data_IF_638528786969
#
_entry.id   IF_638528786969
#
_cell.length_a   1.000
_cell.length_b   1.000
_cell.length_c   1.000
_cell.angle_alpha   90.00
_cell.angle_beta   90.00
_cell.angle_gamma   90.00
#
_symmetry.space_group_name_H-M   'P 1'
#
loop_
_entity.id
_entity.type
_entity.pdbx_description
1 polymer ?
#
# COMPACT_ATOMS: atom_id res chain seq x y z
N UNK A 1 8.50 28.52 40.81
CA UNK A 1 9.22 29.75 39.89
C UNK A 1 9.59 29.35 38.38
N UNK A 2 8.61 30.22 38.17
CA UNK A 2 7.94 30.70 36.76
C UNK A 2 7.86 29.49 35.45
N UNK A 3 6.57 29.23 34.98
CA UNK A 3 5.85 29.05 33.73
C UNK A 3 5.84 30.59 33.06
N UNK A 4 5.88 30.20 31.77
CA UNK A 4 5.75 31.12 30.85
C UNK A 4 4.92 30.28 29.72
N UNK A 5 3.24 31.10 29.79
CA UNK A 5 2.34 30.93 29.34
C UNK A 5 2.12 32.31 27.92
N UNK A 6 2.46 31.86 27.13
CA UNK A 6 1.78 33.32 26.10
C UNK A 6 0.64 32.90 25.06
N UNK A 7 -0.16 33.39 25.47
CA UNK A 7 -1.35 33.57 24.60
C UNK A 7 -2.21 34.82 24.39
N UNK A 8 -2.15 35.91 23.86
CA UNK A 8 -2.78 36.80 23.61
C UNK A 8 -3.15 37.42 22.30
N UNK A 9 -4.44 37.37 21.13
CA UNK A 9 -4.82 37.54 20.72
C UNK A 9 -5.41 39.22 20.99
N UNK A 10 -5.08 40.39 19.59
CA UNK A 10 -5.09 41.46 19.93
C UNK A 10 -6.59 41.32 18.91
N UNK A 11 -7.39 42.13 19.80
CA UNK A 11 -8.92 42.64 19.39
C UNK A 11 -8.79 44.08 18.84
N UNK A 12 -8.71 44.59 18.11
CA UNK A 12 -9.19 45.99 17.42
C UNK A 12 -10.24 45.57 16.56
N UNK A 13 -11.14 46.57 17.60
CA UNK A 13 -12.59 47.17 17.14
C UNK A 13 -12.52 48.35 16.11
N UNK A 14 -13.39 48.27 15.04
CA UNK A 14 -13.75 49.30 14.21
C UNK A 14 -14.66 49.86 14.19
N UNK A 15 -15.63 50.70 14.49
CA UNK A 15 -16.22 51.43 14.73
C UNK A 15 -16.97 51.86 13.17
N UNK A 16 -18.18 51.18 13.08
CA UNK A 16 -19.14 51.78 12.22
C UNK A 16 -19.46 53.30 11.60
N UNK A 17 -19.80 53.97 10.57
CA UNK A 17 -21.51 54.79 10.80
C UNK A 17 -21.79 54.19 9.27
N UNK A 18 -23.05 54.33 9.36
CA UNK A 18 -24.12 54.51 8.46
C UNK A 18 -24.12 54.20 7.16
N UNK A 19 -24.74 53.60 6.23
CA UNK A 19 -25.90 53.65 5.67
C UNK A 19 -26.84 52.57 4.72
N UNK A 20 -27.94 53.11 4.86
CA UNK A 20 -28.85 52.85 3.83
C UNK A 20 -29.60 51.51 3.77
N UNK A 21 -30.17 50.67 4.45
CA UNK A 21 -31.23 49.57 3.93
C UNK A 21 -31.72 49.88 2.46
N UNK A 22 -31.28 49.23 1.76
CA UNK A 22 -31.91 49.01 0.26
C UNK A 22 -32.17 47.38 0.17
N UNK A 23 -33.56 46.83 -0.02
CA UNK A 23 -33.96 46.11 -0.05
C UNK A 23 -33.54 45.14 -1.39
N UNK A 24 -32.89 44.40 -1.55
CA UNK A 24 -32.52 43.27 -2.79
C UNK A 24 -33.23 42.13 -2.41
N UNK A 25 -34.06 41.95 -3.31
CA UNK A 25 -35.02 40.25 -3.23
C UNK A 25 -33.88 39.77 -3.85
N UNK A 26 -32.35 38.95 -2.83
CA UNK A 26 -31.69 38.01 -2.83
C UNK A 26 -32.15 36.88 -3.79
N UNK A 27 -32.67 36.58 -4.68
CA UNK A 27 -32.26 34.99 -5.13
C UNK A 27 -31.03 33.83 -4.56
N UNK A 28 -31.86 33.39 -3.17
CA UNK A 28 -31.29 31.86 -2.75
C UNK A 28 -30.22 31.31 -3.76
N UNK A 29 -29.28 31.92 -4.03
CA UNK A 29 -28.00 30.72 -4.49
C UNK A 29 -27.44 29.78 -3.74
N UNK A 30 -28.47 28.75 -3.45
CA UNK A 30 -28.22 27.64 -2.34
C UNK A 30 -26.95 27.63 -3.57
N UNK A 31 -26.13 27.09 -2.73
CA UNK A 31 -24.79 26.21 -3.68
C UNK A 31 -25.45 24.97 -3.03
N UNK A 32 -26.25 24.31 -3.57
CA UNK A 32 -26.08 22.37 -3.56
C UNK A 32 -24.72 22.50 -3.27
N UNK A 33 -24.55 22.18 -1.73
CA UNK A 33 -22.88 21.47 -1.28
C UNK A 33 -23.66 20.06 -2.03
N UNK A 34 -23.67 19.56 -3.18
CA UNK A 34 -23.40 18.05 -3.53
C UNK A 34 -22.62 17.55 -2.44
N UNK A 35 -23.15 15.96 -2.07
CA UNK A 35 -22.43 15.46 -0.51
C UNK A 35 -21.60 15.00 -1.97
N UNK A 36 -20.36 15.35 -1.91
CA UNK A 36 -19.32 14.78 -2.76
C UNK A 36 -19.29 13.01 -2.68
N UNK A 37 -19.81 11.81 -3.44
CA UNK A 37 -19.40 10.54 -3.13
C UNK A 37 -18.17 10.01 -3.59
N UNK A 38 -17.90 9.47 -2.20
CA UNK A 38 -16.59 9.38 -1.33
C UNK A 38 -16.26 7.63 -2.34
N UNK A 39 -15.45 7.94 -3.38
CA UNK A 39 -15.07 6.71 -4.24
C UNK A 39 -13.50 5.81 -3.71
N UNK A 40 -14.10 4.55 -3.91
CA UNK A 40 -12.38 3.82 -3.78
C UNK A 40 -12.20 3.33 -5.35
N UNK A 41 -10.61 3.67 -5.96
CA UNK A 41 -10.34 3.45 -7.08
C UNK A 41 -9.57 2.08 -7.27
N UNK A 42 -9.72 0.69 -7.55
CA UNK A 42 -9.36 -0.04 -8.33
C UNK A 42 -8.79 0.15 -9.87
N UNK A 43 -7.86 -0.20 -9.88
CA UNK A 43 -7.24 0.25 -11.31
C UNK A 43 -6.20 -1.15 -11.72
N UNK A 44 -6.37 -1.39 -12.79
CA UNK A 44 -5.96 -2.35 -13.10
C UNK A 44 -5.39 -2.23 -15.21
N UNK A 45 -4.77 -2.62 -15.72
CA UNK A 45 -4.28 -2.44 -16.63
C UNK A 45 -4.24 -3.89 -17.61
N UNK A 46 -4.61 -3.90 -19.04
CA UNK A 46 -4.90 -5.37 -19.46
C UNK A 46 -2.93 -5.72 -20.00
N UNK A 47 -2.07 -4.78 -20.40
CA UNK A 47 -0.83 -5.41 -20.48
C UNK A 47 -0.01 -6.21 -19.22
N UNK A 48 -0.94 -6.56 -18.24
CA UNK A 48 -0.39 -7.22 -17.11
C UNK A 48 -1.23 -8.19 -16.79
N UNK A 49 -0.86 -9.53 -16.94
CA UNK A 49 -2.06 -10.42 -16.74
C UNK A 49 -2.60 -10.75 -15.08
N UNK A 50 -1.35 -9.87 -13.77
CA UNK A 50 -2.10 -10.70 -12.44
C UNK A 50 -2.24 -9.32 -12.12
N UNK A 51 -3.08 -7.99 -13.55
CA UNK A 51 -3.39 -7.03 -12.76
C UNK A 51 -4.97 -7.13 -13.64
N UNK A 52 -5.05 -7.89 -14.92
CA UNK A 52 -6.23 -7.95 -15.49
C UNK A 52 -7.12 -9.16 -14.83
N UNK A 53 -6.68 -10.34 -14.87
CA UNK A 53 -7.11 -11.62 -14.64
C UNK A 53 -7.75 -11.42 -12.95
N UNK A 54 -7.29 -10.98 -12.41
CA UNK A 54 -8.46 -10.61 -11.27
C UNK A 54 -9.35 -9.18 -11.39
N UNK A 55 -8.90 -8.43 -12.01
CA UNK A 55 -10.53 -7.57 -12.29
C UNK A 55 -11.29 -8.34 -13.13
N UNK A 56 -11.18 -8.99 -13.90
CA UNK A 56 -12.43 -9.39 -14.36
C UNK A 56 -12.91 -10.52 -13.91
N UNK A 57 -12.31 -10.96 -12.75
CA UNK A 57 -12.90 -12.00 -11.88
C UNK A 57 -13.71 -10.79 -11.00
N UNK A 58 -13.39 -9.79 -10.56
CA UNK A 58 -14.11 -8.86 -9.73
C UNK A 58 -15.61 -8.43 -10.53
N UNK A 59 -15.12 -7.91 -12.07
CA UNK A 59 -15.83 -7.49 -12.62
C UNK A 59 -17.22 -8.42 -12.81
N UNK A 60 -17.02 -9.76 -12.90
CA UNK A 60 -18.05 -10.75 -12.96
C UNK A 60 -18.65 -11.29 -11.74
N UNK A 61 -18.09 -10.35 -10.83
CA UNK A 61 -19.54 -10.49 -9.57
C UNK A 61 -20.36 -9.75 -9.89
N UNK A 62 -21.44 -9.95 -9.14
CA UNK A 62 -23.11 -9.29 -9.38
C UNK A 62 -22.76 -7.68 -9.21
N UNK A 63 -23.64 -6.71 -10.00
CA UNK A 63 -23.36 -5.23 -9.09
C UNK A 63 -22.58 -4.04 -10.10
N UNK A 64 -21.50 -4.59 -10.91
CA UNK A 64 -21.03 -3.85 -11.61
C UNK A 64 -21.88 -3.21 -12.76
N UNK A 65 -21.62 -1.66 -13.10
CA UNK A 65 -22.10 -1.23 -14.37
C UNK A 65 -20.95 -0.43 -14.98
N UNK A 66 -21.54 -0.58 -16.23
CA UNK A 66 -20.61 0.46 -17.36
C UNK A 66 -20.18 2.02 -16.74
N UNK A 67 -19.29 2.55 -16.20
CA UNK A 67 -18.91 4.17 -15.80
C UNK A 67 -18.55 4.91 -17.13
N UNK A 68 -17.87 5.92 -17.18
CA UNK A 68 -17.48 7.11 -17.71
C UNK A 68 -15.88 6.76 -18.73
N UNK A 69 -15.71 6.88 -19.36
CA UNK A 69 -14.94 6.39 -20.07
C UNK A 69 -13.58 7.63 -19.79
N UNK A 70 -12.60 7.46 -19.39
CA UNK A 70 -12.09 8.76 -18.97
C UNK A 70 -10.47 9.02 -20.31
N UNK A 71 -10.09 10.27 -20.30
CA UNK A 71 -9.03 10.53 -21.62
C UNK A 71 -7.71 9.61 -21.42
N UNK A 72 -7.70 9.02 -22.68
CA UNK A 72 -6.68 8.18 -22.77
C UNK A 72 -7.30 6.36 -22.72
N UNK A 73 -8.88 6.40 -22.86
CA UNK A 73 -9.05 5.41 -23.09
C UNK A 73 -9.09 4.75 -22.01
N UNK A 74 -9.32 4.99 -20.87
CA UNK A 74 -9.62 4.78 -19.38
C UNK A 74 -11.03 3.99 -19.37
N UNK A 75 -11.29 2.85 -19.82
CA UNK A 75 -12.59 2.41 -19.34
C UNK A 75 -12.73 2.09 -17.75
N UNK A 76 -13.98 2.67 -17.21
CA UNK A 76 -14.48 2.35 -16.19
C UNK A 76 -16.07 1.53 -15.65
N UNK A 77 -15.83 0.91 -14.41
CA UNK A 77 -16.81 0.46 -14.20
C UNK A 77 -17.25 0.70 -12.60
N UNK A 78 -18.46 0.64 -12.34
CA UNK A 78 -19.05 0.79 -11.27
C UNK A 78 -19.74 -0.18 -10.08
N UNK A 79 -19.54 -0.34 -8.97
CA UNK A 79 -20.73 -1.46 -8.15
C UNK A 79 -20.98 -0.46 -6.62
N UNK A 80 -21.69 -0.30 -6.65
CA UNK A 80 -22.94 0.55 -5.53
C UNK A 80 -22.36 1.74 -5.70
N UNK A 81 -22.53 2.84 -5.10
CA UNK A 81 -22.23 3.70 -4.55
C UNK A 81 -20.26 4.44 -4.50
N UNK A 82 -19.50 3.48 -4.06
CA UNK A 82 -18.53 3.86 -3.61
C UNK A 82 -17.27 3.14 -4.26
N UNK A 83 -17.04 2.12 -5.07
CA UNK A 83 -16.28 1.34 -5.91
C UNK A 83 -16.29 1.55 -7.24
N UNK A 84 -15.27 1.51 -7.53
CA UNK A 84 -14.77 2.26 -9.29
C UNK A 84 -13.58 1.19 -9.59
N UNK A 85 -14.12 0.43 -11.00
CA UNK A 85 -12.83 -0.29 -11.39
C UNK A 85 -12.74 0.34 -12.44
N UNK A 86 -11.28 0.64 -12.99
CA UNK A 86 -10.88 1.58 -13.76
C UNK A 86 -9.71 0.49 -14.27
N UNK A 87 -9.67 0.47 -15.83
CA UNK A 87 -9.47 -0.66 -17.03
C UNK A 87 -8.53 0.02 -18.12
N UNK A 88 -7.02 -0.14 -18.07
CA UNK A 88 -6.69 0.49 -18.87
C UNK A 88 -5.41 -0.34 -19.64
N UNK A 89 -5.52 0.40 -20.65
CA UNK A 89 -4.22 -0.38 -21.63
C UNK A 89 -2.87 0.26 -21.55
N UNK A 90 -2.03 0.65 -20.62
CA UNK A 90 -0.42 1.41 -20.22
C UNK A 90 -0.10 0.62 -19.07
N UNK A 91 1.01 1.17 -19.13
CA UNK A 91 1.69 0.58 -17.82
C UNK A 91 1.38 1.30 -16.33
N UNK A 92 0.73 1.04 -15.63
CA UNK A 92 0.23 1.36 -14.21
C UNK A 92 1.49 2.42 -13.74
N UNK A 93 2.40 2.18 -13.33
CA UNK A 93 3.65 3.19 -12.98
C UNK A 93 4.06 4.41 -13.67
N UNK A 94 2.84 4.43 -14.73
CA UNK A 94 2.56 5.61 -15.67
C UNK A 94 1.41 6.64 -15.75
N UNK A 95 0.72 6.01 -14.83
CA UNK A 95 -0.59 6.38 -14.78
C UNK A 95 -0.85 7.97 -13.51
N UNK A 96 0.25 8.59 -13.34
CA UNK A 96 0.52 9.58 -12.48
C UNK A 96 -1.26 10.78 -12.63
N UNK A 97 -1.53 10.83 -11.61
CA UNK A 97 -2.34 11.59 -10.73
C UNK A 97 -3.75 11.18 -11.17
N UNK A 98 -3.83 10.05 -11.34
CA UNK A 98 -5.18 9.35 -11.87
C UNK A 98 -6.46 9.68 -10.70
N UNK A 99 -6.37 9.60 -9.39
CA UNK A 99 -6.89 10.03 -8.40
C UNK A 99 -7.36 11.65 -8.96
N UNK A 100 -6.54 12.67 -9.04
CA UNK A 100 -7.04 14.07 -9.61
C UNK A 100 -7.83 14.08 -10.77
N UNK A 101 -7.24 13.30 -11.59
CA UNK A 101 -7.95 13.28 -13.23
C UNK A 101 -9.54 12.70 -13.00
N UNK A 102 -9.46 11.80 -11.97
CA UNK A 102 -11.18 11.40 -11.92
C UNK A 102 -11.67 12.06 -11.42
N UNK A 103 -11.14 12.61 -10.10
CA UNK A 103 -12.13 13.25 -9.42
C UNK A 103 -12.47 14.69 -10.62
N UNK A 104 -11.32 15.11 -11.32
CA UNK A 104 -12.14 16.60 -12.61
C UNK A 104 -12.77 15.83 -13.75
N UNK A 105 -12.72 14.69 -13.84
CA UNK A 105 -13.34 14.13 -14.93
C UNK A 105 -15.03 14.17 -14.50
N UNK A 106 -15.19 13.32 -13.28
CA UNK A 106 -16.53 12.91 -12.64
C UNK A 106 -17.38 13.69 -11.47
N UNK A 107 -16.66 14.78 -11.05
CA UNK A 107 -17.13 15.00 -9.47
C UNK A 107 -16.94 14.31 -8.26
N UNK A 108 -16.64 13.26 -8.22
CA UNK A 108 -16.54 12.47 -7.29
C UNK A 108 -15.85 12.84 -6.71
N UNK A 109 -14.99 12.27 -5.04
CA UNK A 109 -13.72 12.56 -4.68
C UNK A 109 -13.45 11.37 -4.26
N UNK A 110 -12.18 11.06 -4.49
CA UNK A 110 -11.80 9.62 -4.10
C UNK A 110 -11.08 9.53 -2.83
N UNK A 111 -11.26 8.46 -2.41
CA UNK A 111 -10.69 8.43 -0.74
C UNK A 111 -9.81 7.25 -0.98
N UNK A 112 -9.24 6.30 -1.87
CA UNK A 112 -8.44 5.31 -1.76
C UNK A 112 -7.60 4.91 -2.91
N UNK A 113 -6.70 4.43 -3.39
CA UNK A 113 -6.58 3.87 -4.74
C UNK A 113 -5.91 2.51 -4.73
N UNK A 114 -6.36 1.33 -5.14
CA UNK A 114 -5.54 0.18 -5.34
C UNK A 114 -5.15 -0.51 -6.70
N UNK A 115 -3.94 -0.73 -6.92
CA UNK A 115 -2.99 -0.71 -8.14
C UNK A 115 -3.07 -1.94 -8.02
N UNK A 116 -3.95 -3.07 -9.03
CA UNK A 116 -4.11 -4.35 -9.05
C UNK A 116 -2.46 -4.79 -10.16
N UNK A 117 -1.20 -5.34 -9.66
CA UNK A 117 0.00 -5.37 -10.49
C UNK A 117 0.49 -6.52 -10.00
N UNK A 118 1.25 -6.98 -11.04
CA UNK A 118 2.28 -8.02 -10.99
C UNK A 118 3.51 -7.48 -9.81
N UNK A 119 4.18 -8.34 -9.07
CA UNK A 119 5.09 -8.31 -8.59
C UNK A 119 6.17 -8.75 -9.75
N UNK A 120 7.67 -7.83 -10.22
CA UNK A 120 8.26 -8.26 -11.06
C UNK A 120 9.90 -8.38 -10.34
N UNK A 121 9.86 -9.65 -9.57
CA UNK A 121 11.11 -9.99 -8.61
C UNK A 121 12.13 -10.68 -9.32
N UNK A 122 13.44 -10.20 -9.16
CA UNK A 122 14.55 -10.50 -10.03
C UNK A 122 15.10 -11.95 -9.50
N UNK A 123 14.14 -12.14 -8.27
CA UNK A 123 14.50 -13.78 -7.58
C UNK A 123 13.75 -14.90 -8.35
N UNK A 124 12.60 -14.21 -9.06
CA UNK A 124 11.92 -15.23 -10.05
C UNK A 124 10.76 -16.13 -8.72
N UNK A 125 10.75 -16.14 -7.51
CA UNK A 125 10.41 -16.74 -6.74
C UNK A 125 8.99 -15.68 -6.48
N UNK A 126 7.68 -16.85 -6.60
CA UNK A 126 6.39 -16.43 -6.50
C UNK A 126 5.77 -15.71 -5.28
N UNK A 127 5.37 -14.48 -5.33
CA UNK A 127 4.90 -14.15 -4.23
C UNK A 127 3.44 -13.13 -4.48
N UNK A 128 2.50 -12.99 -3.44
CA UNK A 128 1.42 -12.38 -3.50
C UNK A 128 2.48 -11.05 -2.21
N UNK A 129 2.41 -9.86 -2.84
CA UNK A 129 2.87 -9.12 -2.39
C UNK A 129 1.84 -7.63 -2.03
N UNK A 130 2.15 -6.77 -0.98
CA UNK A 130 1.31 -5.71 -1.31
C UNK A 130 2.28 -4.49 -0.45
N UNK A 131 2.42 -3.45 -0.87
CA UNK A 131 3.20 -2.18 -0.85
C UNK A 131 2.83 -1.10 -0.64
N UNK A 132 3.37 0.04 -0.23
CA UNK A 132 3.10 1.54 -0.22
C UNK A 132 4.07 1.94 -1.57
N UNK A 133 4.00 3.21 -2.31
CA UNK A 133 4.42 3.39 -3.40
C UNK A 133 5.28 4.74 -2.71
N UNK A 134 6.14 5.22 -3.71
CA UNK A 134 7.22 6.70 -3.82
C UNK A 134 8.33 6.06 -3.76
N UNK A 135 9.55 6.99 -4.44
CA UNK A 135 10.53 7.45 -4.38
C UNK A 135 11.57 8.19 -3.29
N UNK A 136 11.41 8.34 -2.45
CA UNK A 136 11.59 9.16 -1.46
C UNK A 136 13.06 9.06 -0.81
N UNK A 137 13.99 8.07 -1.81
CA UNK A 137 15.59 8.47 -1.42
C UNK A 137 16.11 8.98 -2.42
N UNK A 138 15.27 9.45 -3.74
CA UNK A 138 16.23 10.40 -4.75
C UNK A 138 15.97 11.63 -4.48
N UNK A 139 16.74 12.18 -5.61
CA UNK A 139 16.71 13.51 -5.65
C UNK A 139 16.72 14.23 -6.94
N UNK A 140 16.41 15.64 -7.21
CA UNK A 140 15.94 15.84 -8.30
C UNK A 140 17.28 15.79 -9.53
N UNK A 141 16.46 14.99 -10.47
CA UNK A 141 17.92 14.95 -11.62
C UNK A 141 18.26 13.34 -11.32
N UNK A 142 18.33 12.79 -10.40
CA UNK A 142 18.82 11.25 -10.30
C UNK A 142 17.62 10.75 -11.55
N UNK A 143 18.01 9.37 -11.89
CA UNK A 143 17.59 8.65 -12.99
C UNK A 143 16.21 8.04 -12.12
N UNK A 144 15.06 8.00 -12.56
CA UNK A 144 13.97 7.20 -12.09
C UNK A 144 14.27 5.98 -12.49
N UNK A 145 14.02 5.01 -11.88
CA UNK A 145 14.01 3.39 -11.79
C UNK A 145 12.46 3.36 -12.74
N UNK A 146 11.42 3.73 -12.32
CA UNK A 146 10.30 3.18 -12.25
C UNK A 146 8.79 4.20 -11.60
N UNK A 147 8.78 4.76 -12.97
CA UNK A 147 7.14 5.96 -12.54
C UNK A 147 7.73 6.58 -11.37
N UNK A 148 6.78 7.30 -10.78
CA UNK A 148 6.66 8.55 -9.71
C UNK A 148 7.57 9.49 -9.90
N UNK A 149 8.13 10.32 -8.97
CA UNK A 149 9.35 11.32 -8.94
C UNK A 149 10.53 11.56 -7.66
N UNK A 150 11.14 12.36 -7.73
CA UNK A 150 12.66 12.38 -6.55
C UNK A 150 11.83 12.64 -5.36
N UNK A 151 12.33 12.23 -4.39
CA UNK A 151 11.86 12.53 -3.19
C UNK A 151 10.20 12.63 -2.43
N UNK A 152 9.60 11.75 -3.49
CA UNK A 152 8.18 11.90 -3.24
C UNK A 152 7.86 10.08 -2.83
N UNK A 153 6.45 10.21 -1.96
CA UNK A 153 5.83 8.96 -1.19
C UNK A 153 3.80 9.62 -1.83
N UNK A 154 3.21 8.33 -1.75
CA UNK A 154 2.21 8.46 -2.18
C UNK A 154 1.41 8.34 -0.37
N UNK A 155 0.36 8.86 0.20
CA UNK A 155 -0.09 8.67 1.34
C UNK A 155 0.29 6.76 1.59
N UNK A 156 0.51 6.23 2.58
CA UNK A 156 0.27 4.61 2.12
C UNK A 156 -0.94 4.47 2.05
N UNK A 157 -1.81 3.18 2.04
CA UNK A 157 -3.12 2.82 2.31
C UNK A 157 -3.61 2.18 3.55
N UNK A 158 -4.03 2.62 5.19
CA UNK A 158 -4.17 1.90 5.97
C UNK A 158 -4.84 0.41 5.97
N UNK A 159 -5.10 0.13 4.91
CA UNK A 159 -5.77 -1.47 4.65
C UNK A 159 -4.15 -2.56 3.98
N UNK A 160 -3.29 -1.73 4.17
CA UNK A 160 -1.98 -2.98 3.77
C UNK A 160 -1.82 -3.62 4.66
N UNK A 161 -1.52 -3.37 6.28
CA UNK A 161 -1.49 -4.67 7.24
C UNK A 161 -2.83 -5.74 7.42
N UNK A 162 -4.41 -5.07 7.62
CA UNK A 162 -4.90 -5.50 7.53
C UNK A 162 -5.30 -6.59 6.27
N UNK A 163 -5.13 -6.43 4.94
CA UNK A 163 -5.19 -7.02 4.09
C UNK A 163 -4.16 -8.02 4.05
N UNK A 164 -3.05 -8.01 4.29
CA UNK A 164 -2.02 -8.81 4.37
C UNK A 164 -2.03 -9.70 5.45
N UNK A 165 -2.68 -9.38 6.78
CA UNK A 165 -3.62 -10.55 7.41
C UNK A 165 -4.72 -11.57 6.96
N UNK A 166 -5.97 -11.12 6.23
CA UNK A 166 -6.58 -10.82 5.82
C UNK A 166 -6.33 -12.66 4.23
N UNK A 167 -5.06 -11.85 3.53
CA UNK A 167 -4.38 -12.88 2.76
C UNK A 167 -4.31 -14.33 3.46
N UNK A 168 -3.55 -14.08 4.18
CA UNK A 168 -2.82 -15.05 4.98
C UNK A 168 -3.48 -16.05 5.67
N UNK A 169 -5.15 -15.26 6.36
CA UNK A 169 -6.33 -16.27 7.08
C UNK A 169 -6.71 -17.07 5.68
N UNK A 170 -7.00 -15.83 4.56
CA UNK A 170 -7.79 -16.97 3.14
C UNK A 170 -6.73 -18.05 2.97
N UNK A 171 -5.38 -17.96 2.80
CA UNK A 171 -4.90 -19.27 2.61
C UNK A 171 -4.62 -20.15 3.32
N UNK A 172 -4.78 -20.03 4.93
CA UNK A 172 -4.90 -20.97 5.65
C UNK A 172 -6.40 -21.33 5.96
N UNK A 173 -6.96 -20.53 5.53
CA UNK A 173 -8.92 -21.56 5.68
C UNK A 173 -9.39 -22.17 4.19
N UNK A 174 -8.78 -22.31 3.31
CA UNK A 174 -8.69 -23.11 1.73
C UNK A 174 -7.28 -23.96 1.84
N UNK A 175 -6.52 -24.03 2.88
CA UNK A 175 -5.42 -24.94 2.89
C UNK A 175 -4.33 -24.78 1.87
N UNK A 176 -4.06 -23.74 1.27
CA UNK A 176 -3.33 -23.35 0.49
C UNK A 176 -2.25 -23.08 0.68
N UNK A 177 -1.41 -23.53 2.06
CA UNK A 177 -0.07 -22.91 2.85
C UNK A 177 0.73 -24.02 2.37
N UNK A 178 0.08 -25.45 2.46
CA UNK A 178 0.99 -26.43 1.69
C UNK A 178 1.61 -26.12 0.65
N UNK A 179 0.67 -25.95 -0.34
CA UNK A 179 1.03 -25.39 -1.63
C UNK A 179 1.87 -24.33 -2.16
N UNK A 180 1.70 -23.53 -1.56
CA UNK A 180 2.34 -21.93 -0.96
C UNK A 180 4.00 -22.76 -0.97
N UNK A 181 4.04 -22.73 0.40
CA UNK A 181 5.27 -23.97 0.74
C UNK A 181 6.00 -24.84 -0.51
N UNK A 182 5.41 -25.22 -0.61
CA UNK A 182 5.87 -26.65 -1.80
C UNK A 182 6.59 -25.33 -2.89
N UNK A 183 6.13 -24.42 -3.69
CA UNK A 183 5.70 -23.67 -4.96
C UNK A 183 7.07 -22.67 -4.64
N UNK A 184 7.45 -22.77 -3.29
CA UNK A 184 7.87 -21.76 -2.60
C UNK A 184 7.50 -20.07 -2.84
N UNK A 185 6.23 -19.88 -2.97
CA UNK A 185 5.39 -18.84 -2.72
C UNK A 185 5.11 -18.45 -1.73
N UNK A 186 4.96 -17.01 -1.51
CA UNK A 186 5.09 -15.86 0.48
C UNK A 186 4.06 -14.87 -0.13
N UNK A 187 3.06 -14.83 0.66
CA UNK A 187 2.33 -13.88 1.16
C UNK A 187 3.26 -12.64 2.22
N UNK A 188 3.71 -11.81 1.18
CA UNK A 188 4.90 -11.06 1.85
C UNK A 188 4.32 -9.17 1.69
N UNK A 189 5.09 -8.30 2.42
CA UNK A 189 4.85 -6.98 1.92
C UNK A 189 5.97 -6.54 1.13
N UNK A 190 5.71 -5.68 0.71
CA UNK A 190 7.82 -4.99 -0.24
C UNK A 190 7.80 -3.79 0.56
N UNK A 191 9.14 -3.26 0.28
CA UNK A 191 9.28 -1.87 0.84
C UNK A 191 8.83 -1.23 0.03
N UNK A 192 8.82 0.63 0.64
CA UNK A 192 8.28 1.46 -0.62
C UNK A 192 9.53 1.78 -2.08
N UNK A 193 8.19 1.66 -2.70
CA UNK A 193 9.57 1.99 -4.51
C UNK A 193 8.61 2.44 -5.52
N UNK A 194 9.12 2.47 -6.21
CA UNK A 194 8.44 3.15 -7.41
C UNK A 194 6.82 4.32 -7.89
N UNK A 195 6.76 4.68 -8.63
CA UNK A 195 5.20 5.40 -8.32
C UNK A 195 4.15 4.23 -8.97
N UNK A 196 2.61 5.24 -9.05
CA UNK A 196 2.81 6.73 -9.84
C UNK A 196 2.37 7.38 -9.24
N UNK A 197 2.47 8.43 -9.05
CA UNK A 197 2.04 9.83 -8.12
C UNK A 197 0.58 9.80 -8.22
N UNK A 198 0.32 9.79 -7.07
CA UNK A 198 -1.21 10.20 -6.39
C UNK A 198 -0.67 10.98 -4.90
N UNK A 199 -1.83 11.60 -4.88
CA UNK A 199 -2.75 12.22 -3.66
C UNK A 199 -2.84 11.80 -2.70
N UNK A 200 -4.23 10.58 -2.84
CA UNK A 200 -4.67 9.63 -1.78
C UNK A 200 -4.01 8.79 -1.18
N UNK A 201 -4.70 8.14 -0.29
CA UNK A 201 -4.34 7.15 0.24
C UNK A 201 -3.94 5.46 -0.89
N UNK A 202 -2.85 5.09 -0.88
CA UNK A 202 -2.37 4.59 -2.14
C UNK A 202 -1.78 3.04 -1.60
N UNK A 203 -2.11 1.88 -2.38
CA UNK A 203 -1.18 0.83 -2.73
C UNK A 203 -0.95 0.06 -3.61
N UNK A 204 0.03 -0.47 -4.28
CA UNK A 204 -0.26 -1.85 -5.03
C UNK A 204 -0.92 -2.95 -4.49
N UNK A 205 -1.24 -4.30 -4.76
CA UNK A 205 -1.75 -5.61 -4.24
C UNK A 205 -2.07 -6.11 -5.30
N UNK A 206 -1.71 -7.23 -5.44
CA UNK A 206 -2.64 -8.64 -6.47
C UNK A 206 -3.50 -8.64 -6.84
N UNK A 207 -3.74 -9.07 -5.32
CA UNK A 207 -5.51 -9.55 -5.16
C UNK A 207 -5.79 -9.52 -3.58
N UNK A 208 -7.46 -8.62 -3.32
CA UNK A 208 -8.44 -9.20 -2.57
C UNK A 208 -9.52 -8.33 -2.87
N UNK A 209 -11.13 -9.36 -3.21
CA UNK A 209 -12.29 -8.56 -3.15
C UNK A 209 -12.47 -8.78 -1.91
N UNK A 210 -12.67 -9.99 -0.80
CA UNK A 210 -13.36 -9.66 0.48
C UNK A 210 -12.77 -8.47 1.13
N UNK A 211 -11.67 -7.75 0.91
CA UNK A 211 -11.25 -6.74 2.04
C UNK A 211 -12.29 -5.53 1.42
N UNK A 212 -12.65 -5.44 0.26
CA UNK A 212 -13.17 -4.73 -0.03
C UNK A 212 -14.85 -5.14 0.78
N UNK A 213 -15.04 -5.75 1.22
CA UNK A 213 -16.89 -6.08 1.60
C UNK A 213 -17.54 -6.50 0.24
N UNK A 214 -16.94 -7.11 -0.63
CA UNK A 214 -17.66 -7.58 -1.88
C UNK A 214 -17.77 -9.20 -0.91
N UNK A 215 -19.45 -9.59 -0.81
CA UNK A 215 -19.71 -10.95 -0.80
C UNK A 215 -20.03 -11.21 0.64
N UNK A 216 -20.78 -10.47 1.34
CA UNK A 216 -21.54 -10.58 2.75
C UNK A 216 -20.59 -9.66 3.72
N UNK A 217 -19.51 -9.80 3.20
CA UNK A 217 -18.52 -9.01 4.47
C UNK A 217 -18.43 -7.88 4.50
N UNK A 218 -18.29 -7.54 5.80
CA UNK A 218 -17.51 -5.75 6.12
C UNK A 218 -16.46 -5.31 5.24
N UNK A 219 -16.30 -4.52 4.98
CA UNK A 219 -14.97 -3.91 4.21
C UNK A 219 -13.55 -3.52 5.50
N UNK A 220 -12.49 -4.70 5.11
CA UNK A 220 -11.66 -4.42 5.96
C UNK A 220 -10.93 -3.27 6.29
N UNK A 221 -10.09 -3.25 6.80
CA UNK A 221 -8.86 -2.31 7.26
C UNK A 221 -9.26 -0.76 7.09
N UNK A 222 -10.30 -0.46 7.62
CA UNK A 222 -11.07 1.39 7.34
C UNK A 222 -10.51 1.61 8.60
N UNK A 223 -9.92 2.89 8.34
CA UNK A 223 -9.30 3.94 9.46
C UNK A 223 -10.05 4.76 10.23
N UNK A 224 -9.93 4.86 11.18
CA UNK A 224 -10.96 5.86 12.26
C UNK A 224 -9.80 6.15 13.08
N UNK A 225 -9.98 7.44 13.22
CA UNK A 225 -9.00 8.07 14.11
C UNK A 225 -9.64 8.35 15.62
N UNK A 226 -10.90 7.70 15.65
CA UNK A 226 -11.57 7.80 17.10
C UNK A 226 -10.29 7.64 18.44
N UNK A 227 -10.03 8.41 19.16
CA UNK A 227 -9.44 8.88 20.81
C UNK A 227 -8.46 7.73 20.71
N UNK A 228 -8.27 6.64 20.53
CA UNK A 228 -7.27 5.63 20.81
C UNK A 228 -6.07 6.00 19.70
N UNK A 229 -5.07 5.71 20.69
CA UNK A 229 -3.81 6.32 19.40
C UNK A 229 -2.90 4.76 18.62
N UNK A 230 -3.74 4.42 17.66
CA UNK A 230 -3.46 3.32 16.83
C UNK A 230 -2.11 3.54 16.72
N UNK A 231 -0.62 2.52 17.20
CA UNK A 231 0.18 2.45 16.49
C UNK A 231 0.46 2.38 15.22
N UNK A 232 1.20 3.01 14.54
CA UNK A 232 1.93 2.94 12.99
C UNK A 232 2.62 2.88 12.62
N UNK A 233 3.54 1.82 11.75
CA UNK A 233 4.80 1.42 11.89
C UNK A 233 5.12 2.17 10.93
N UNK A 234 6.71 2.38 10.84
CA UNK A 234 7.66 3.60 9.98
C UNK A 234 8.45 2.21 9.84
N UNK A 235 9.06 1.30 9.04
CA UNK A 235 9.65 0.56 8.90
C UNK A 235 11.23 1.34 8.48
N UNK A 236 12.29 0.96 8.72
CA UNK A 236 13.33 1.40 8.32
C UNK A 236 14.80 0.79 8.59
N UNK A 237 14.87 0.25 7.20
CA UNK A 237 16.14 -0.91 6.85
C UNK A 237 15.84 -1.98 6.29
N UNK A 238 16.52 -3.17 6.31
CA UNK A 238 16.12 -4.85 6.04
C UNK A 238 16.34 -4.52 4.11
N UNK A 239 15.71 -5.80 3.35
CA UNK A 239 15.80 -6.01 1.78
C UNK A 239 14.02 -5.53 1.32
N UNK A 240 14.44 -5.55 0.50
CA UNK A 240 13.18 -5.26 -0.34
C UNK A 240 11.69 -6.08 0.21
N UNK A 241 11.93 -7.02 0.65
CA UNK A 241 10.59 -7.72 1.21
C UNK A 241 10.26 -7.74 2.78
N UNK A 242 11.34 -6.82 3.53
CA UNK A 242 11.09 -6.19 4.65
C UNK A 242 10.64 -7.65 5.79
N UNK A 243 11.01 -8.56 6.01
CA UNK A 243 10.06 -9.91 6.46
C UNK A 243 10.52 -9.45 8.17
N UNK A 244 11.54 -8.45 8.77
CA UNK A 244 11.02 -8.16 9.98
C UNK A 244 10.34 -7.35 10.63
N UNK A 245 10.20 -6.15 9.73
CA UNK A 245 8.87 -5.26 9.57
C UNK A 245 7.46 -6.20 9.65
N UNK A 246 7.25 -6.96 8.61
CA UNK A 246 6.31 -7.76 8.63
C UNK A 246 6.32 -8.74 10.30
N UNK A 247 6.60 -9.45 10.71
CA UNK A 247 7.41 -10.29 11.82
C UNK A 247 6.64 -9.02 13.19
N UNK A 248 6.51 -7.29 13.37
CA UNK A 248 6.37 -6.69 14.43
C UNK A 248 4.54 -6.70 13.53
N UNK A 249 4.07 -6.68 12.30
CA UNK A 249 3.49 -5.71 11.67
C UNK A 249 2.09 -7.01 11.89
N UNK A 250 2.69 -8.02 11.69
CA UNK A 250 1.45 -9.08 12.03
C UNK A 250 1.01 -9.63 13.66
N UNK A 251 2.02 -8.79 14.92
CA UNK A 251 1.34 -8.25 15.83
C UNK A 251 0.08 -7.75 16.32
N UNK A 252 -0.95 -7.79 16.88
CA UNK A 252 -2.56 -7.13 16.85
C UNK A 252 -1.85 -5.88 17.18
N UNK A 253 -2.71 -4.88 16.62
CA UNK A 253 -2.99 -3.55 16.85
C UNK A 253 -2.28 -2.58 16.61
N UNK A 254 -1.43 -3.31 14.95
CA UNK A 254 0.15 -2.61 14.59
C UNK A 254 -0.53 -2.07 13.11
N UNK A 255 -0.38 -1.05 12.78
CA UNK A 255 -0.81 -0.35 11.49
C UNK A 255 0.55 0.10 10.21
N UNK A 256 0.29 -0.18 8.82
CA UNK A 256 1.39 -0.17 8.52
C UNK A 256 1.69 1.28 7.43
N UNK A 257 2.80 2.02 7.73
CA UNK A 257 2.85 3.01 7.18
C UNK A 257 3.87 2.60 6.09
N UNK A 258 4.86 3.62 5.52
CA UNK A 258 5.79 3.80 4.66
C UNK A 258 6.88 2.43 5.38
N UNK A 259 7.88 1.84 4.48
CA UNK A 259 8.87 0.49 4.64
C UNK A 259 10.18 1.11 4.09
N UNK A 260 10.96 1.70 4.51
CA UNK A 260 12.02 2.21 3.89
C UNK A 260 12.94 0.68 3.84
N UNK A 261 13.65 0.07 2.84
CA UNK A 261 14.53 -0.58 2.33
C UNK A 261 16.17 -0.03 3.03
N UNK A 262 17.20 -0.57 3.01
CA UNK A 262 18.58 -0.13 2.97
C UNK A 262 18.70 0.45 1.82
N UNK A 263 18.24 0.55 1.17
CA UNK A 263 18.79 0.76 -0.82
C UNK A 263 18.10 2.28 -1.14
N UNK A 264 17.04 2.40 0.17
CA UNK A 264 16.13 3.84 -0.01
C UNK A 264 16.46 4.74 1.08
N UNK A 265 17.63 4.35 1.94
CA UNK A 265 18.49 4.70 3.06
C UNK A 265 20.32 5.58 2.58
N UNK A 266 20.22 6.19 1.40
CA UNK A 266 21.64 6.55 1.14
C UNK A 266 22.49 7.25 1.97
N UNK A 267 23.59 6.62 2.18
CA UNK A 267 23.95 7.16 3.70
C UNK A 267 25.76 7.26 2.59
N UNK A 268 26.06 8.71 2.83
CA UNK A 268 27.39 8.78 2.30
C UNK A 268 28.11 8.88 4.05
N UNK A 269 29.54 8.61 3.84
CA UNK A 269 30.53 8.65 4.88
C UNK A 269 30.98 9.91 5.52
N UNK A 270 31.01 10.37 6.10
CA UNK A 270 32.23 11.40 6.35
C UNK A 270 33.57 11.27 6.00
N UNK A 271 33.91 9.90 5.80
CA UNK A 271 35.36 10.23 5.45
C UNK A 271 36.48 9.85 6.84
N UNK A 272 37.70 9.56 6.75
CA UNK A 272 38.66 9.64 8.08
C UNK A 272 38.83 10.82 8.53
N UNK A 273 37.44 11.26 9.67
CA UNK A 273 38.08 12.17 10.29
C UNK A 273 38.26 11.78 11.92
N UNK A 274 39.33 11.86 12.24
CA UNK A 274 39.05 11.81 13.83
C UNK A 274 38.43 12.23 14.65
N UNK A 275 37.51 12.77 14.11
CA UNK A 275 35.79 13.85 14.85
C UNK A 275 35.14 12.40 15.02
N UNK A 276 34.38 12.55 16.24
CA UNK A 276 33.29 11.52 17.06
C UNK A 276 32.33 12.38 15.69
N UNK A 277 31.66 10.91 14.81
CA UNK A 277 30.74 10.34 14.26
C UNK A 277 29.72 11.16 14.84
N UNK A 278 28.82 11.73 13.72
CA UNK A 278 27.44 12.45 14.75
C UNK A 278 26.31 12.13 13.56
N UNK A 279 25.19 12.08 13.80
CA UNK A 279 24.36 12.11 12.72
C UNK A 279 23.78 13.08 11.80
N UNK A 280 24.58 14.39 12.22
CA UNK A 280 24.56 15.70 11.23
C UNK A 280 25.94 15.78 10.10
N UNK A 281 26.86 14.70 10.49
CA UNK A 281 28.09 14.65 9.45
C UNK A 281 27.96 13.49 8.86
N UNK A 282 26.77 12.32 8.85
CA UNK A 282 26.71 11.62 7.78
C UNK A 282 25.48 12.28 6.63
N UNK A 283 26.45 12.33 5.51
CA UNK A 283 25.60 12.82 4.33
C UNK A 283 24.87 11.90 3.29
N UNK A 284 24.11 12.13 2.37
CA UNK A 284 23.29 11.19 1.59
C UNK A 284 21.85 11.69 1.24
N UNK A 285 20.61 10.91 0.88
CA UNK A 285 19.36 11.12 1.29
C UNK A 285 18.55 10.41 2.22
N UNK A 286 19.12 9.79 3.32
CA UNK A 286 18.88 9.02 4.49
C UNK A 286 17.84 10.50 4.99
N UNK A 287 18.32 10.98 5.27
CA UNK A 287 17.41 12.00 6.43
C UNK A 287 15.92 12.37 5.51
N UNK A 288 16.35 12.59 3.93
CA UNK A 288 15.22 13.25 3.21
C UNK A 288 14.37 12.27 3.01
N UNK A 289 14.80 10.30 2.88
CA UNK A 289 14.00 9.36 2.43
C UNK A 289 12.91 9.39 3.88
N UNK A 290 13.54 9.46 5.20
CA UNK A 290 12.63 9.15 6.24
C UNK A 290 11.57 10.06 6.94
N UNK A 291 12.25 11.65 5.90
CA UNK A 291 11.41 12.43 6.90
C UNK A 291 10.08 12.46 5.61
N UNK A 292 10.59 12.33 4.25
CA UNK A 292 8.84 11.67 3.58
C UNK A 292 8.31 11.15 3.52
N UNK A 293 8.59 9.66 3.91
CA UNK A 293 7.78 8.31 4.29
C UNK A 293 7.21 8.70 6.07
N UNK A 294 7.63 9.62 6.86
CA UNK A 294 7.21 9.65 7.69
C UNK A 294 5.95 10.86 7.56
N UNK A 295 6.32 12.50 6.69
CA UNK A 295 5.11 13.03 6.60
C UNK A 295 4.10 12.44 5.84
N UNK A 296 4.59 11.62 4.65
CA UNK A 296 3.63 11.00 3.84
C UNK A 296 2.75 9.68 4.85
N UNK A 297 3.51 9.11 6.00
CA UNK A 297 2.48 8.15 6.92
C UNK A 297 1.74 9.08 7.80
N UNK A 298 2.37 10.14 8.20
CA UNK A 298 1.45 10.94 9.09
C UNK A 298 0.07 11.72 8.18
N UNK A 299 -0.02 11.88 7.32
CA UNK A 299 -1.21 12.47 6.22
C UNK A 299 -2.09 11.17 6.20
N UNK A 300 -1.59 9.72 6.08
CA UNK A 300 -2.53 8.97 5.62
C UNK A 300 -3.58 8.73 7.10
N UNK A 301 -2.94 8.74 8.30
CA UNK A 301 -2.99 8.25 9.66
C UNK A 301 -3.03 9.27 10.76
N UNK A 302 -3.65 10.33 10.17
CA UNK A 302 -4.66 11.55 11.35
C UNK A 302 -4.76 11.17 12.65
N UNK A 303 -4.18 11.24 13.76
CA UNK A 303 -4.79 10.81 15.09
C UNK A 303 -3.55 9.61 15.61
N UNK A 304 -3.17 8.84 14.87
CA UNK A 304 -2.18 7.96 14.78
C UNK A 304 -0.73 8.33 15.47
N UNK A 305 -0.40 7.26 16.02
CA UNK A 305 0.99 7.41 16.66
C UNK A 305 2.32 6.62 15.95
N UNK A 306 2.79 7.61 15.40
CA UNK A 306 4.43 6.79 14.29
C UNK A 306 5.14 6.45 15.32
N UNK A 307 5.28 4.95 14.97
CA UNK A 307 6.26 4.32 15.96
C UNK A 307 7.59 4.05 14.87
N UNK A 308 8.52 4.33 14.91
CA UNK A 308 9.74 3.24 13.81
C UNK A 308 10.53 2.21 13.96
N UNK A 309 10.13 1.50 13.32
CA UNK A 309 11.19 0.09 13.83
C UNK A 309 12.26 0.12 13.12
N UNK A 310 13.35 -0.24 13.29
CA UNK A 310 14.72 -0.21 12.67
C UNK A 310 15.38 -2.20 12.60
N UNK A 311 15.46 -2.32 11.41
CA UNK A 311 16.09 -3.71 11.17
C UNK A 311 17.74 -3.28 11.19
N UNK A 312 17.95 -4.08 12.31
CA UNK A 312 19.57 -3.97 13.04
C UNK A 312 20.45 -4.63 11.81
N UNK A 313 19.88 -5.21 11.05
CA UNK A 313 20.95 -5.65 10.07
C UNK A 313 21.73 -4.28 9.53
N UNK A 314 21.48 -3.37 10.00
CA UNK A 314 21.86 -1.92 9.14
C UNK A 314 23.18 -1.52 10.40
N UNK A 315 24.57 -1.97 10.40
CA UNK A 315 25.61 -1.77 10.99
C UNK A 315 26.01 -0.21 11.21
N UNK A 316 25.32 0.74 9.58
CA UNK A 316 25.81 2.09 9.63
C UNK A 316 24.97 2.81 10.59
N UNK A 317 23.09 2.48 10.41
CA UNK A 317 22.36 3.36 11.32
C UNK A 317 22.71 3.49 13.19
N UNK A 318 23.55 2.56 13.50
CA UNK A 318 24.17 2.60 15.18
C UNK A 318 24.81 3.74 15.93
N UNK A 319 25.80 4.40 14.77
CA UNK A 319 26.34 5.41 15.20
C UNK A 319 25.52 6.49 15.25
N UNK A 320 24.26 6.74 14.25
CA UNK A 320 23.87 7.68 14.28
C UNK A 320 22.64 8.37 15.41
N UNK A 321 21.67 7.51 15.26
CA UNK A 321 20.93 7.21 16.62
C UNK A 321 21.50 7.13 17.90
N UNK A 322 22.11 8.52 18.66
CA UNK A 322 22.44 8.30 19.89
C UNK A 322 21.78 7.65 20.77
N UNK A 323 22.56 7.07 22.03
CA UNK A 323 22.22 6.23 23.12
C UNK A 323 20.57 6.32 24.10
N UNK A 324 19.89 6.63 23.10
CA UNK A 324 18.74 7.08 23.95
C UNK A 324 17.43 6.37 24.23
N UNK A 325 17.31 5.29 23.09
CA UNK A 325 16.30 4.65 23.25
C UNK A 325 16.70 3.20 24.34
N UNK A 326 16.00 3.17 25.12
CA UNK A 326 15.99 2.27 26.36
C UNK A 326 15.33 0.66 25.95
N UNK A 327 15.99 -0.26 25.89
CA UNK A 327 15.63 -1.26 25.66
C UNK A 327 14.28 -1.83 26.87
N UNK A 328 13.27 -1.95 25.97
CA UNK A 328 12.28 -2.86 26.85
C UNK A 328 12.51 -3.82 26.51
N UNK A 329 12.61 -4.88 26.95
CA UNK A 329 12.44 -6.27 26.75
C UNK A 329 13.78 -7.52 25.99
N UNK A 330 14.29 -7.81 26.78
CA UNK A 330 15.21 -9.37 26.45
C UNK A 330 14.57 -10.63 26.37
N UNK A 331 14.34 -10.70 24.87
CA UNK A 331 14.36 -11.90 24.23
C UNK A 331 15.73 -13.19 24.31
N UNK A 332 15.20 -13.97 25.46
CA UNK A 332 16.39 -15.35 25.58
C UNK A 332 16.74 -15.87 24.39
N UNK A 333 17.99 -15.34 23.96
CA UNK A 333 17.79 -16.53 22.45
C UNK A 333 17.88 -18.19 22.64
N UNK A 334 17.17 -19.01 22.14
CA UNK A 334 17.41 -20.73 22.59
C UNK A 334 17.48 -21.00 20.69
N UNK A 335 18.88 -21.24 20.63
CA UNK A 335 19.45 -21.71 19.40
C UNK A 335 19.07 -23.65 19.20
N UNK A 336 18.39 -23.63 18.71
CA UNK A 336 18.55 -25.11 18.16
C UNK A 336 19.09 -24.93 16.79
N UNK A 337 19.49 -26.53 17.03
CA UNK A 337 20.39 -26.55 15.88
C UNK A 337 19.42 -28.13 15.70
N UNK A 338 19.36 -27.51 14.04
CA UNK A 338 18.73 -28.85 12.84
C UNK A 338 20.11 -29.14 12.36
N UNK A 339 20.49 -30.83 12.56
CA UNK A 339 21.13 -31.30 11.95
C UNK A 339 20.39 -31.22 10.61
N UNK A 340 21.03 -30.93 8.87
CA UNK A 340 20.33 -31.11 8.29
C UNK A 340 21.23 -32.75 7.45
N UNK A 341 20.31 -33.79 7.30
CA UNK A 341 21.27 -34.83 6.78
C UNK A 341 20.38 -34.64 5.03
N UNK A 342 21.81 -34.81 4.38
CA UNK A 342 21.63 -34.61 2.86
C UNK A 342 20.86 -35.46 2.40
N UNK A 343 20.17 -35.57 1.48
CA UNK A 343 19.98 -36.72 0.41
C UNK A 343 19.43 -35.85 -0.74
N UNK A 344 20.54 -35.39 -1.90
CA UNK A 344 20.25 -34.73 -3.12
C UNK A 344 19.44 -35.72 -4.31
N UNK A 345 18.03 -35.30 -4.15
CA UNK A 345 17.46 -35.98 -5.62
C UNK A 345 16.84 -34.86 -6.70
N UNK A 346 17.63 -35.61 -7.71
CA UNK A 346 17.74 -34.95 -8.92
C UNK A 346 16.24 -33.80 -9.58
N UNK A 347 16.08 -31.90 -9.68
CA UNK A 347 14.98 -31.59 -9.86
C UNK A 347 14.80 -31.65 -11.74
N UNK A 348 13.33 -32.45 -11.77
CA UNK A 348 13.63 -32.65 -12.95
C UNK A 348 12.01 -31.94 -13.50
N UNK A 349 11.67 -31.27 -14.36
CA UNK A 349 10.94 -30.33 -14.72
C UNK A 349 8.93 -30.21 -14.70
N UNK A 350 8.90 -29.24 -13.76
CA UNK A 350 7.38 -28.94 -12.87
C UNK A 350 7.13 -27.53 -12.56
N UNK A 351 7.64 -26.70 -14.09
CA UNK A 351 7.72 -25.17 -13.89
C UNK A 351 6.29 -24.98 -14.59
N UNK A 352 5.65 -25.59 -15.82
CA UNK A 352 4.62 -24.71 -16.57
C UNK A 352 2.96 -25.63 -15.99
N UNK A 353 3.52 -27.27 -15.47
CA UNK A 353 1.66 -27.51 -15.00
C UNK A 353 1.55 -26.67 -13.69
N UNK A 354 2.75 -26.63 -12.78
CA UNK A 354 2.46 -25.95 -11.28
C UNK A 354 1.74 -24.31 -11.72
N UNK A 355 2.23 -23.89 -12.07
CA UNK A 355 2.25 -22.41 -12.92
C UNK A 355 0.86 -21.81 -13.48
N UNK A 356 0.37 -22.64 -14.17
CA UNK A 356 -1.06 -23.25 -14.64
C UNK A 356 -1.91 -23.46 -13.99
N UNK A 357 -1.90 -24.31 -12.72
CA UNK A 357 -2.73 -24.47 -11.51
C UNK A 357 -2.67 -23.41 -10.40
N UNK A 358 -1.63 -22.54 -10.68
CA UNK A 358 -2.11 -21.89 -9.77
C UNK A 358 -2.83 -20.30 -10.46
N UNK A 359 -2.51 -20.25 -11.82
CA UNK A 359 -3.65 -19.35 -12.25
C UNK A 359 -5.25 -20.13 -12.29
N UNK A 360 -5.23 -21.01 -12.38
CA UNK A 360 -6.61 -21.11 -12.54
C UNK A 360 -7.11 -21.69 -10.43
N UNK A 361 -6.26 -22.03 -9.86
CA UNK A 361 -6.36 -21.79 -8.57
C UNK A 361 -6.60 -20.38 -8.06
N UNK A 362 -5.67 -19.62 -8.13
CA UNK A 362 -6.04 -18.21 -7.85
C UNK A 362 -7.20 -17.75 -8.48
N UNK A 363 -7.40 -18.13 -9.83
CA UNK A 363 -8.32 -17.29 -10.44
C UNK A 363 -9.92 -18.56 -10.14
N UNK A 364 -9.46 -19.24 -9.95
CA UNK A 364 -10.93 -20.31 -9.18
C UNK A 364 -11.43 -20.39 -7.25
N UNK A 365 -10.61 -20.55 -7.05
CA UNK A 365 -10.39 -20.03 -5.38
C UNK A 365 -10.67 -19.00 -4.77
N UNK A 366 -10.62 -18.11 -5.52
CA UNK A 366 -10.95 -16.68 -5.68
C UNK A 366 -12.45 -15.83 -6.10
N UNK A 367 -13.02 -17.15 -7.01
CA UNK A 367 -14.06 -16.93 -7.38
C UNK A 367 -15.14 -17.43 -6.38
N UNK A 368 -16.49 -16.32 -6.07
CA UNK A 368 -17.38 -16.33 -5.73
C UNK A 368 -17.87 -17.71 -5.63
N UNK A 369 -18.32 -18.27 -4.32
CA UNK A 369 -19.21 -19.70 -4.11
C UNK A 369 -20.37 -20.13 -4.66
N UNK A 370 -20.34 -19.60 -5.61
CA UNK A 370 -21.64 -20.08 -6.47
C UNK A 370 -21.38 -20.76 -7.72
N UNK A 371 -20.46 -21.29 -7.75
CA UNK A 371 -20.08 -21.85 -9.40
C UNK A 371 -19.79 -23.04 -9.16
N UNK A 372 -20.59 -24.14 -8.90
CA UNK A 372 -20.90 -25.97 -9.04
C UNK A 372 -20.21 -26.05 -10.46
N UNK A 373 -19.13 -25.79 -10.73
CA UNK A 373 -18.91 -26.37 -12.54
C UNK A 373 -19.97 -27.47 -12.46
N UNK A 374 -20.89 -27.26 -13.17
CA UNK A 374 -21.52 -28.85 -13.88
C UNK A 374 -20.39 -29.38 -14.66
N UNK A 375 -19.69 -30.47 -14.39
CA UNK A 375 -19.21 -31.70 -15.17
C UNK A 375 -20.13 -31.89 -16.57
N UNK A 376 -19.77 -31.51 -17.31
CA UNK A 376 -20.49 -32.04 -18.52
C UNK A 376 -19.89 -33.41 -19.25
N UNK A 377 -20.42 -34.60 -19.46
CA UNK A 377 -19.48 -35.78 -19.50
C UNK A 377 -19.55 -35.69 -21.17
N UNK A 378 -18.12 -35.91 -21.19
CA UNK A 378 -17.65 -35.90 -22.53
C UNK A 378 -18.12 -37.68 -22.87
N UNK A 379 -19.24 -37.88 -23.48
CA UNK A 379 -19.42 -38.90 -24.36
C UNK A 379 -18.46 -38.91 -25.63
N UNK A 380 -18.06 -39.82 -25.45
CA UNK A 380 -17.16 -40.53 -26.60
C UNK A 380 -18.00 -41.32 -27.28
N UNK A 381 -18.41 -41.40 -28.17
CA UNK A 381 -19.13 -42.45 -29.35
C UNK A 381 -18.88 -42.16 -30.98
N UNK A 382 -17.87 -43.24 -31.45
CA UNK A 382 -17.87 -43.01 -32.92
C UNK A 382 -18.28 -41.97 -33.95
N UNK A 383 -17.16 -41.91 -35.14
CA UNK A 383 -16.18 -42.84 -35.99
C UNK A 383 -15.21 -42.17 -36.69
#
# INVERSE_FOLDING_TARGET
MNLIRLGKAVKVGISSPFFGACKFKGISTAVLQTSQSMVTLVVATTVDPASINPAKALLAMPGWHPGPTLDGGIRSFKNGDNLRLLEQDKFIIEEDDLDLRWEAATGETVAELFFLSRHAAVSNRPALTIHPIGVPHLKDGDVLPQGGRPGWAAPPCPRIGPWLILLKKIAESHNLVPEFEFIGMQITLEATHHGPITTKPTMFIEIVWEGLGLGEGAPVGIWSSTTEKKKVLLGIGGGHYVPRHMDVILKDGIWVGHLLSGYSLPMDDPGKTNAKITADSIEGTWKQAISVAFDATKAAFPGGEIIAHLDHKLDKLRGSFGGGLRDETPLRRERRKRRVNGGATPYVGGSALARARLHVMLGGLLLWPGRTLYHQPTTASHR
#
